data_IF_059791001596
#
_entry.id   IF_059791001596
#
_cell.length_a   1.000
_cell.length_b   1.000
_cell.length_c   1.000
_cell.angle_alpha   90.00
_cell.angle_beta   90.00
_cell.angle_gamma   90.00
#
_symmetry.space_group_name_H-M   'P 1'
#
loop_
_entity.id
_entity.type
_entity.pdbx_description
1 polymer ?
#
# COMPACT_ATOMS: atom_id res chain seq x y z
N UNK A 1 46.78 -20.86 14.76
CA UNK A 1 46.85 -21.25 13.00
C UNK A 1 45.81 -21.89 12.18
N UNK A 2 45.06 -22.94 13.10
CA UNK A 2 43.60 -23.64 12.91
C UNK A 2 42.54 -22.40 12.98
N UNK A 3 42.89 -21.85 14.40
CA UNK A 3 41.57 -21.00 14.94
C UNK A 3 41.01 -19.74 14.04
N UNK A 4 43.24 -19.13 13.65
CA UNK A 4 42.82 -17.60 12.74
C UNK A 4 42.25 -18.33 11.16
N UNK A 5 42.52 -19.71 10.82
CA UNK A 5 42.63 -19.74 9.58
C UNK A 5 40.67 -19.95 9.39
N UNK A 6 40.22 -20.34 10.43
CA UNK A 6 38.60 -20.64 10.46
C UNK A 6 38.24 -19.12 10.46
N UNK A 7 38.62 -18.12 11.42
CA UNK A 7 37.95 -16.66 11.34
C UNK A 7 38.36 -15.98 10.37
N UNK A 8 39.60 -16.20 9.45
CA UNK A 8 39.99 -15.53 7.86
C UNK A 8 38.98 -16.29 7.34
N UNK A 9 39.01 -17.45 7.33
CA UNK A 9 37.72 -18.12 6.07
C UNK A 9 36.30 -17.71 6.26
N UNK A 10 35.64 -17.81 7.80
CA UNK A 10 34.17 -17.01 7.98
C UNK A 10 34.04 -15.71 7.94
N UNK A 11 35.32 -14.34 7.71
CA UNK A 11 35.17 -13.21 7.21
C UNK A 11 34.91 -13.21 5.98
N UNK A 12 35.83 -14.20 5.22
CA UNK A 12 35.91 -14.07 3.80
C UNK A 12 34.92 -15.10 3.03
N UNK A 13 33.96 -15.71 3.58
CA UNK A 13 32.49 -16.26 3.27
C UNK A 13 31.81 -15.16 3.45
N UNK A 14 31.63 -14.54 4.50
CA UNK A 14 31.10 -12.74 4.47
C UNK A 14 31.11 -12.06 3.68
N UNK A 15 32.21 -12.20 3.06
CA UNK A 15 32.65 -11.24 1.64
C UNK A 15 32.47 -11.84 0.76
N UNK A 16 32.63 -13.27 0.52
CA UNK A 16 32.39 -14.05 -0.86
C UNK A 16 30.72 -14.07 -1.32
N UNK A 17 29.94 -14.07 0.27
CA UNK A 17 28.42 -14.48 -0.31
C UNK A 17 27.88 -13.03 -1.00
N UNK A 18 27.39 -13.00 -2.29
CA UNK A 18 26.90 -11.99 -3.45
C UNK A 18 26.47 -10.86 -2.56
N UNK A 19 26.10 -9.88 -2.59
CA UNK A 19 25.07 -9.26 -1.90
C UNK A 19 23.97 -8.99 -2.16
N UNK A 20 23.48 -8.97 -3.18
CA UNK A 20 22.46 -9.87 -4.58
C UNK A 20 21.65 -11.13 -3.83
N UNK A 21 22.18 -12.33 -3.22
CA UNK A 21 21.32 -13.59 -2.22
C UNK A 21 20.97 -12.96 -1.84
N UNK A 22 21.60 -11.86 -0.39
CA UNK A 22 21.12 -11.86 0.57
C UNK A 22 19.44 -10.40 0.47
N UNK A 23 20.07 -9.51 -0.52
CA UNK A 23 18.75 -8.57 -0.92
C UNK A 23 17.49 -9.48 -1.56
N UNK A 24 18.14 -10.51 -2.49
CA UNK A 24 16.90 -11.32 -3.23
C UNK A 24 16.30 -12.36 -1.96
N UNK A 25 17.07 -12.48 -1.27
CA UNK A 25 16.11 -13.06 0.36
C UNK A 25 15.04 -12.07 0.66
N UNK A 26 15.56 -11.32 1.33
CA UNK A 26 14.68 -10.05 1.85
C UNK A 26 14.00 -9.60 0.81
N UNK A 27 14.14 -9.48 -0.68
CA UNK A 27 12.66 -8.74 -0.97
C UNK A 27 11.87 -10.23 -1.22
N UNK A 28 12.36 -11.34 -1.12
CA UNK A 28 11.39 -12.60 -1.91
C UNK A 28 10.01 -12.61 -0.85
N UNK A 29 11.01 -13.20 0.96
CA UNK A 29 10.50 -12.90 1.96
C UNK A 29 9.59 -11.30 2.31
N UNK A 30 10.03 -10.19 2.06
CA UNK A 30 9.03 -9.43 2.08
C UNK A 30 8.24 -9.18 1.03
N UNK A 31 8.00 -9.46 0.23
CA UNK A 31 6.86 -10.14 -1.23
C UNK A 31 5.71 -10.78 -0.26
N UNK A 32 6.06 -11.82 0.49
CA UNK A 32 5.35 -13.27 0.77
C UNK A 32 4.62 -12.32 1.98
N UNK A 33 5.40 -11.33 3.02
CA UNK A 33 4.76 -10.33 4.21
C UNK A 33 3.65 -9.15 3.95
N UNK A 34 4.25 -8.38 2.63
CA UNK A 34 3.63 -8.05 2.38
C UNK A 34 2.14 -7.89 1.70
N UNK A 35 2.18 -9.42 0.81
CA UNK A 35 0.77 -10.30 0.27
C UNK A 35 0.32 -10.71 1.92
N UNK A 36 0.53 -10.89 2.70
CA UNK A 36 -0.01 -11.51 4.33
C UNK A 36 -1.11 -9.95 4.58
N UNK A 37 0.35 -9.18 5.37
CA UNK A 37 -0.15 -7.83 5.75
C UNK A 37 -1.33 -6.91 5.03
N UNK A 38 -1.60 -7.34 3.66
CA UNK A 38 -2.15 -6.37 2.69
C UNK A 38 -3.60 -7.31 2.92
N UNK A 39 -3.61 -8.75 2.59
CA UNK A 39 -4.99 -9.61 3.05
C UNK A 39 -5.55 -9.32 4.60
N UNK A 40 -4.72 -9.08 5.36
CA UNK A 40 -4.95 -8.67 7.40
C UNK A 40 -5.42 -7.48 6.85
N UNK A 41 -4.83 -6.32 6.43
CA UNK A 41 -5.92 -5.26 5.96
C UNK A 41 -7.16 -5.23 5.43
N UNK A 42 -7.02 -5.84 4.63
CA UNK A 42 -8.38 -6.19 3.42
C UNK A 42 -9.88 -6.82 4.91
N UNK A 43 -9.15 -7.72 5.63
CA UNK A 43 -9.94 -8.45 6.37
C UNK A 43 -10.49 -7.39 7.35
N UNK A 44 -9.60 -6.49 8.07
CA UNK A 44 -9.55 -5.41 8.49
C UNK A 44 -10.48 -4.07 8.26
N UNK A 45 -10.54 -4.35 6.85
CA UNK A 45 -11.48 -3.01 6.71
C UNK A 45 -13.01 -3.78 6.01
N UNK A 46 -12.91 -4.58 5.98
CA UNK A 46 -14.51 -5.90 5.86
C UNK A 46 -15.13 -6.26 6.97
N UNK A 47 -14.19 -5.95 8.14
CA UNK A 47 -14.97 -6.67 9.51
C UNK A 47 -15.53 -5.10 10.20
N UNK A 48 -15.02 -3.91 9.50
CA UNK A 48 -15.36 -2.16 9.93
C UNK A 48 -16.50 -2.22 9.05
N UNK A 49 -17.14 -3.17 8.48
CA UNK A 49 -17.65 -3.00 6.90
C UNK A 49 -17.85 -1.59 6.37
N UNK A 50 -16.39 -0.86 6.10
CA UNK A 50 -16.27 0.32 5.30
C UNK A 50 -17.03 0.16 4.12
N UNK A 51 -17.33 -1.03 3.26
CA UNK A 51 -18.38 -1.02 2.41
C UNK A 51 -19.74 -0.59 2.62
N UNK A 52 -19.75 -0.82 3.52
CA UNK A 52 -21.39 -0.13 4.06
C UNK A 52 -21.54 1.29 4.30
N UNK A 53 -20.37 1.53 5.12
CA UNK A 53 -20.35 3.12 5.58
C UNK A 53 -20.14 3.53 4.02
N UNK A 54 -19.05 3.36 2.96
CA UNK A 54 -19.74 4.30 1.87
C UNK A 54 -20.66 3.80 1.16
N UNK A 55 -21.95 3.02 1.06
CA UNK A 55 -23.11 2.96 0.36
C UNK A 55 -23.68 4.23 1.31
N UNK A 56 -23.55 3.98 2.79
CA UNK A 56 -24.61 4.91 3.46
C UNK A 56 -24.24 6.22 3.42
N UNK A 57 -23.19 6.56 2.78
CA UNK A 57 -22.76 8.24 2.28
C UNK A 57 -23.57 8.36 0.94
N UNK A 58 -23.94 7.64 0.14
CA UNK A 58 -24.52 7.60 -0.95
C UNK A 58 -24.03 7.36 -2.48
N UNK A 59 -22.07 7.27 -1.70
CA UNK A 59 -21.50 7.00 -2.92
C UNK A 59 -21.47 5.89 -3.55
N UNK A 60 -22.35 4.60 -3.67
CA UNK A 60 -22.55 3.79 -4.52
C UNK A 60 -22.78 4.11 -5.76
N UNK A 61 -23.35 5.29 -6.35
CA UNK A 61 -23.59 5.49 -7.35
C UNK A 61 -22.04 6.05 -8.64
N UNK A 62 -20.96 6.80 -7.63
CA UNK A 62 -19.74 7.04 -7.61
C UNK A 62 -19.01 6.05 -8.30
N UNK A 63 -19.31 4.71 -7.13
CA UNK A 63 -18.66 3.30 -7.15
C UNK A 63 -18.72 2.47 -7.48
N UNK A 64 -20.07 2.69 -8.54
CA UNK A 64 -20.91 1.73 -9.69
C UNK A 64 -20.75 2.40 -11.25
N UNK A 65 -20.23 3.50 -11.03
CA UNK A 65 -19.77 3.92 -12.96
C UNK A 65 -18.66 3.28 -13.02
N UNK A 66 -17.77 2.61 -12.37
CA UNK A 66 -16.42 2.43 -12.64
C UNK A 66 -16.66 0.69 -12.95
N UNK A 67 -16.91 -0.15 -13.77
CA UNK A 67 -16.94 -1.12 -14.45
C UNK A 67 -16.51 -2.76 -13.73
N UNK A 68 -16.15 -1.96 -12.38
CA UNK A 68 -15.60 -3.20 -11.45
C UNK A 68 -15.95 -2.96 -10.17
N UNK A 69 -17.11 -3.66 -9.56
CA UNK A 69 -17.42 -3.64 -8.27
C UNK A 69 -16.22 -2.89 -7.23
N UNK A 70 -15.84 -1.75 -7.12
CA UNK A 70 -14.91 -1.35 -6.28
C UNK A 70 -14.63 -1.84 -4.73
N UNK A 71 -14.13 -2.60 -4.77
CA UNK A 71 -14.01 -3.10 -3.20
C UNK A 71 -12.76 -2.27 -2.45
N UNK A 72 -13.45 -1.27 -1.67
CA UNK A 72 -12.75 -0.54 -0.95
C UNK A 72 -11.85 -1.28 0.23
N UNK A 73 -12.13 -1.67 0.63
CA UNK A 73 -11.31 -2.70 1.80
C UNK A 73 -10.01 -3.14 0.63
N UNK A 74 -10.67 -4.19 -0.65
CA UNK A 74 -9.38 -4.13 -1.53
C UNK A 74 -8.04 -3.32 -1.71
N UNK A 75 -9.03 -2.35 -2.25
CA UNK A 75 -7.82 -0.98 -3.08
C UNK A 75 -6.76 -0.92 -1.89
N UNK A 76 -7.35 -0.19 -0.66
CA UNK A 76 -6.93 0.25 0.59
C UNK A 76 -6.10 -0.96 1.02
N UNK A 77 -6.15 -2.40 0.86
CA UNK A 77 -5.27 -3.17 1.35
C UNK A 77 -4.29 -3.67 0.20
N UNK A 78 -4.54 -3.25 -0.92
CA UNK A 78 -3.71 -3.20 -2.11
C UNK A 78 -2.73 -1.73 -1.94
N UNK A 79 -2.90 -0.54 -1.52
CA UNK A 79 -2.14 0.11 -0.66
C UNK A 79 -1.19 -0.13 0.12
N UNK A 80 -1.70 -0.52 1.43
CA UNK A 80 -1.16 -1.40 2.64
C UNK A 80 -0.04 -2.35 1.79
N UNK A 81 -0.47 -3.28 0.35
CA UNK A 81 0.73 -4.12 0.51
C UNK A 81 1.82 -3.49 -0.59
N UNK A 82 1.52 -2.46 -1.12
CA UNK A 82 2.36 -1.95 -1.66
C UNK A 82 3.42 -1.27 -1.11
N UNK A 83 2.79 -0.69 0.15
CA UNK A 83 3.25 0.29 1.44
C UNK A 83 4.79 -0.54 1.63
N UNK A 84 4.57 -1.62 2.06
CA UNK A 84 5.61 -3.03 2.67
C UNK A 84 6.43 -3.60 1.39
N UNK A 85 5.66 -3.78 0.21
CA UNK A 85 6.78 -3.98 -1.27
C UNK A 85 7.81 -2.71 -0.93
N UNK A 86 7.44 -1.40 -0.87
CA UNK A 86 8.70 -0.77 -0.98
C UNK A 86 9.62 -0.40 0.21
N UNK A 87 8.97 -0.79 1.24
CA UNK A 87 9.79 -1.05 2.23
C UNK A 87 11.24 -2.14 2.36
N UNK A 88 10.30 -3.19 2.02
CA UNK A 88 11.10 -4.18 1.76
C UNK A 88 12.28 -3.95 0.54
N UNK A 89 11.75 -3.15 -0.70
CA UNK A 89 12.64 -3.17 -1.61
C UNK A 89 13.71 -1.92 -0.97
N UNK A 90 13.49 -1.11 -0.46
CA UNK A 90 14.58 -0.45 -0.03
C UNK A 90 15.05 -0.15 1.13
N UNK A 91 15.26 -1.42 1.78
CA UNK A 91 16.08 -2.58 2.59
C UNK A 91 16.85 -3.26 1.33
N UNK A 92 16.25 -3.71 0.87
CA UNK A 92 17.20 -4.70 -0.74
C UNK A 92 17.93 -3.94 -1.17
N UNK A 93 17.90 -2.76 -0.96
CA UNK A 93 18.33 -1.68 -2.31
C UNK A 93 19.84 -1.12 -1.16
N UNK A 94 19.74 -1.50 0.15
CA UNK A 94 20.46 -0.80 1.27
C UNK A 94 21.94 -2.11 0.94
N UNK A 95 21.28 -2.91 1.06
CA UNK A 95 21.94 -4.69 1.15
C UNK A 95 22.99 -4.46 0.18
N UNK A 96 22.50 -4.26 -1.03
CA UNK A 96 23.11 -3.90 -2.89
C UNK A 96 24.14 -2.82 -2.42
N UNK A 97 24.03 -1.86 -1.78
CA UNK A 97 24.71 -0.67 -1.52
C UNK A 97 24.40 0.82 -2.28
N UNK A 98 22.65 0.21 -3.01
CA UNK A 98 22.25 1.54 -4.05
C UNK A 98 21.54 2.43 -3.00
N UNK A 99 22.58 3.12 -2.62
CA UNK A 99 21.94 4.62 -1.40
C UNK A 99 21.30 5.51 -1.97
N UNK A 100 21.52 5.54 -3.37
CA UNK A 100 20.34 7.00 -3.99
C UNK A 100 19.17 6.38 -4.48
N UNK A 101 19.03 5.10 -4.57
CA UNK A 101 17.97 4.24 -4.67
C UNK A 101 16.83 4.15 -3.63
N UNK A 102 17.81 4.14 -2.65
CA UNK A 102 17.20 3.46 -1.23
C UNK A 102 16.50 4.64 -0.69
N UNK A 103 17.54 6.10 -0.69
CA UNK A 103 16.85 7.56 -0.08
C UNK A 103 15.38 7.89 -1.44
N UNK A 104 15.54 7.53 -2.68
CA UNK A 104 14.13 7.82 -3.24
C UNK A 104 13.45 6.97 -2.52
N UNK A 105 13.48 5.68 -2.43
CA UNK A 105 12.26 4.64 -1.95
C UNK A 105 11.62 5.67 -0.65
N UNK A 106 12.68 5.96 0.52
CA UNK A 106 12.71 6.63 1.39
C UNK A 106 11.48 7.63 1.61
N UNK A 107 11.81 8.56 0.08
CA UNK A 107 11.17 9.61 0.13
C UNK A 107 9.77 8.97 -0.16
N UNK A 108 9.40 8.03 -1.08
CA UNK A 108 8.34 7.19 -1.74
C UNK A 108 7.22 6.86 0.08
N UNK A 109 7.83 6.03 0.46
CA UNK A 109 7.24 6.01 2.06
C UNK A 109 7.08 7.31 2.23
N UNK A 110 7.90 8.45 2.46
CA UNK A 110 7.36 9.61 3.41
C UNK A 110 6.00 10.13 2.57
N UNK A 111 5.29 9.46 1.49
CA UNK A 111 4.08 9.97 0.58
C UNK A 111 2.90 9.20 1.09
N UNK A 112 3.33 8.26 1.70
CA UNK A 112 2.16 6.95 2.01
C UNK A 112 1.18 7.86 3.08
N UNK A 113 1.62 8.58 3.93
CA UNK A 113 0.38 9.53 5.09
C UNK A 113 -0.57 10.44 3.88
N UNK A 114 0.39 11.00 2.80
CA UNK A 114 -0.48 11.67 2.15
C UNK A 114 -1.53 11.37 0.82
N UNK A 115 -1.41 9.86 0.57
CA UNK A 115 -2.08 9.16 0.17
C UNK A 115 -3.28 8.46 0.77
N UNK A 116 -3.33 8.30 2.16
CA UNK A 116 -4.56 8.29 2.69
C UNK A 116 -5.24 9.49 3.29
N UNK A 117 -4.94 10.63 3.46
CA UNK A 117 -5.19 11.47 3.24
C UNK A 117 -6.30 12.38 1.95
N UNK A 118 -4.96 11.98 0.81
CA UNK A 118 -5.85 12.39 -0.57
C UNK A 118 -7.46 11.38 -0.72
N UNK A 119 -7.15 9.66 -0.32
CA UNK A 119 -8.68 9.07 -0.14
C UNK A 119 -9.53 9.65 0.49
N UNK A 120 -9.45 10.23 1.80
CA UNK A 120 -9.92 10.86 2.73
C UNK A 120 -10.77 12.21 1.83
N UNK A 121 -9.88 12.97 1.18
CA UNK A 121 -10.02 14.20 0.59
C UNK A 121 -11.51 13.89 -0.65
N UNK A 122 -11.27 12.32 -1.00
CA UNK A 122 -11.93 12.02 -2.52
C UNK A 122 -13.05 11.81 -1.99
N UNK A 123 -13.57 10.75 -0.92
CA UNK A 123 -14.89 10.66 -0.18
C UNK A 123 -15.01 11.66 0.27
N UNK A 124 -14.84 12.91 0.76
CA UNK A 124 -15.46 14.43 1.52
C UNK A 124 -16.28 14.60 -0.01
N UNK A 125 -15.26 14.73 -1.04
CA UNK A 125 -15.41 15.76 -2.21
C UNK A 125 -16.61 14.89 -2.72
N UNK A 126 -16.53 13.48 -2.89
CA UNK A 126 -17.66 12.15 -4.05
C UNK A 126 -18.98 12.54 -2.87
N UNK A 127 -18.93 12.46 -1.72
CA UNK A 127 -19.75 12.91 -0.95
C UNK A 127 -21.04 13.83 -0.97
N UNK A 128 -19.96 15.05 -1.44
CA UNK A 128 -20.86 16.84 -1.25
C UNK A 128 -21.06 16.43 -3.12
N UNK A 129 -20.17 15.59 -4.12
CA UNK A 129 -20.79 15.94 -5.45
C UNK A 129 -22.54 15.44 -5.38
N UNK A 130 -22.55 14.05 -5.07
CA UNK A 130 -23.60 12.98 -4.72
C UNK A 130 -25.14 13.78 -3.83
N UNK A 131 -24.53 14.58 -2.72
CA UNK A 131 -25.73 15.52 -2.20
C UNK A 131 -25.82 17.03 -2.98
N UNK A 132 -24.99 17.27 -3.75
CA UNK A 132 -25.34 18.28 -5.11
C UNK A 132 -26.31 17.80 -5.97
N UNK A 133 -26.48 16.79 -6.13
CA UNK A 133 -27.14 16.31 -7.65
C UNK A 133 -28.86 15.89 -7.03
N UNK A 134 -28.46 15.29 -5.46
CA UNK A 134 -29.41 15.35 -5.06
C UNK A 134 -30.73 16.42 -5.24
N UNK A 135 -29.62 17.92 -4.69
CA UNK A 135 -30.82 18.48 -4.30
C UNK A 135 -30.98 19.41 -5.73
N UNK A 136 -30.25 19.32 -7.00
CA UNK A 136 -30.56 19.75 -8.30
C UNK A 136 -31.62 19.07 -8.77
N UNK A 137 -31.80 17.55 -8.37
CA UNK A 137 -33.05 16.87 -9.19
C UNK A 137 -34.21 17.20 -8.34
N UNK A 138 -34.17 17.24 -7.26
CA UNK A 138 -35.26 17.26 -6.13
C UNK A 138 -36.04 18.71 -6.59
N UNK A 139 -35.22 19.82 -6.85
CA UNK A 139 -35.80 20.95 -7.53
C UNK A 139 -36.34 21.15 -8.83
N UNK A 140 -35.66 20.17 -9.49
CA UNK A 140 -36.69 20.42 -10.97
C UNK A 140 -37.93 19.27 -10.84
N UNK A 141 -37.96 18.38 -9.77
CA UNK A 141 -39.13 17.50 -9.80
C UNK A 141 -40.48 18.13 -9.40
N UNK A 142 -39.75 19.57 -8.91
CA UNK A 142 -41.06 20.15 -7.77
C UNK A 142 -41.76 21.32 -9.05
N UNK A 143 -41.85 21.41 -10.08
CA UNK A 143 -41.66 22.33 -10.88
C UNK A 143 -42.74 21.47 -12.24
N UNK A 144 -42.77 20.55 -12.14
CA UNK A 144 -43.92 19.74 -12.73
C UNK A 144 -45.64 19.17 -11.95
#
# INVERSE_FOLDING_TARGET
>A
MFEEISKIFWQNLTEISPPIFWAGLVLLVGILIAKWLGQISVAFLNKIKLNQLLKRMGLEEALVKIDTRLNAPKFFGAIVKWFFIVVFLMASSEILGLTQFSQFLEKVIGYFPNIFISCLIFFVAAFLADFSQRIMVGTLEKEK
#
